data_IF_752782787468
#
_entry.id   IF_752782787468
#
_cell.length_a   1.000
_cell.length_b   1.000
_cell.length_c   1.000
_cell.angle_alpha   90.00
_cell.angle_beta   90.00
_cell.angle_gamma   90.00
#
_symmetry.space_group_name_H-M   'P 1'
#
loop_
_entity.id
_entity.type
_entity.pdbx_description
1 polymer ?
#
# COMPACT_ATOMS: atom_id res chain seq x y z
N UNK A 1 7.31 -4.45 3.63
CA UNK A 1 5.80 -4.02 4.75
C UNK A 1 6.15 -4.22 6.04
N UNK A 2 5.16 -3.03 6.58
CA UNK A 2 5.39 -3.30 8.26
C UNK A 2 3.87 -3.17 8.44
N UNK A 3 3.87 -4.46 9.57
CA UNK A 3 1.65 -4.13 9.78
C UNK A 3 1.18 -4.39 8.53
N UNK A 4 -0.15 -3.64 8.73
CA UNK A 4 -1.34 -4.43 7.81
C UNK A 4 -1.18 -2.99 6.82
N UNK A 5 -0.87 -1.72 6.96
CA UNK A 5 -0.81 -0.77 6.06
C UNK A 5 0.28 0.10 5.43
N UNK A 6 1.25 -0.23 5.88
CA UNK A 6 2.47 0.73 6.16
C UNK A 6 3.73 -0.30 5.38
N UNK A 7 3.75 0.29 4.09
CA UNK A 7 4.83 -0.25 3.28
C UNK A 7 6.03 1.17 3.05
N UNK A 8 7.45 -0.12 2.58
CA UNK A 8 8.38 1.50 2.81
C UNK A 8 9.03 0.45 1.75
N UNK A 9 10.03 1.29 0.36
CA UNK A 9 10.21 1.15 -0.45
C UNK A 9 12.03 2.31 -0.08
N UNK A 10 12.98 1.05 -0.38
CA UNK A 10 14.09 1.90 0.12
C UNK A 10 15.08 1.65 -1.24
N UNK A 11 15.59 2.72 -2.31
CA UNK A 11 15.93 2.77 -3.65
C UNK A 11 17.07 3.06 -2.83
N UNK A 12 18.74 2.49 -3.18
CA UNK A 12 19.87 2.77 -2.73
C UNK A 12 20.41 2.36 -4.37
N UNK A 13 21.05 3.41 -5.34
CA UNK A 13 21.74 3.35 -6.40
C UNK A 13 23.17 4.42 -6.21
N UNK A 14 24.11 3.95 -6.18
CA UNK A 14 25.44 4.43 -6.48
C UNK A 14 25.40 5.92 -7.46
N UNK A 15 24.91 6.07 -8.25
CA UNK A 15 24.25 7.37 -9.15
C UNK A 15 23.08 8.45 -8.92
N UNK A 16 22.20 7.93 -8.43
CA UNK A 16 21.06 8.00 -7.95
C UNK A 16 20.65 8.50 -6.32
N UNK A 17 21.86 8.39 -5.26
CA UNK A 17 21.41 8.09 -4.03
C UNK A 17 20.90 7.60 -3.41
N UNK A 18 20.07 7.97 -2.36
CA UNK A 18 19.14 6.98 -1.72
C UNK A 18 17.52 7.66 -1.60
N UNK A 19 16.74 7.17 -1.96
CA UNK A 19 15.41 7.19 -2.37
C UNK A 19 14.24 6.23 -1.30
N UNK A 20 13.54 7.18 -0.37
CA UNK A 20 12.69 6.45 0.19
C UNK A 20 11.06 6.99 -0.10
N UNK A 21 10.36 5.55 -0.24
CA UNK A 21 8.50 5.61 -0.35
C UNK A 21 8.37 5.50 0.56
N UNK A 22 7.27 6.20 0.99
CA UNK A 22 6.68 5.57 2.40
C UNK A 22 5.03 5.91 1.63
N UNK A 23 4.49 4.48 1.87
CA UNK A 23 2.91 3.94 1.34
C UNK A 23 2.15 4.06 2.43
N UNK A 24 1.30 4.35 2.78
CA UNK A 24 0.24 4.14 3.92
C UNK A 24 -0.98 4.20 3.05
N UNK A 25 -2.13 3.18 3.77
CA UNK A 25 -3.27 2.64 3.32
C UNK A 25 -3.94 2.57 4.78
N UNK A 26 -5.48 3.85 4.73
CA UNK A 26 -5.68 3.91 5.92
C UNK A 26 -6.86 3.90 5.42
N UNK A 27 -7.89 2.48 6.33
CA UNK A 27 -9.53 2.57 5.79
C UNK A 27 -10.05 3.84 6.48
N UNK A 28 -11.03 4.83 5.28
CA UNK A 28 -11.65 5.59 5.97
C UNK A 28 -13.15 5.25 6.54
N UNK A 29 -13.98 3.84 5.72
CA UNK A 29 -15.11 3.61 5.87
C UNK A 29 -14.83 2.15 4.95
N UNK A 30 -16.04 1.10 4.93
CA UNK A 30 -16.15 0.20 4.21
C UNK A 30 -15.83 0.50 2.66
N UNK A 31 -15.15 -0.22 2.38
CA UNK A 31 -15.12 0.02 0.92
C UNK A 31 -14.22 1.24 0.34
N UNK A 32 -14.11 1.98 1.42
CA UNK A 32 -13.28 2.98 0.97
C UNK A 32 -11.76 3.44 1.98
N UNK A 33 -10.81 3.21 0.77
CA UNK A 33 -9.52 3.54 1.44
C UNK A 33 -8.61 4.47 1.09
N UNK A 34 -7.90 5.66 1.87
CA UNK A 34 -7.02 6.54 1.74
C UNK A 34 -5.39 6.31 1.56
N UNK A 35 -4.99 6.51 0.69
CA UNK A 35 -3.63 6.38 0.25
C UNK A 35 -3.28 7.18 -0.27
N UNK A 36 -1.87 7.35 0.68
CA UNK A 36 -1.02 8.27 0.65
C UNK A 36 0.44 7.71 0.49
N UNK A 37 0.94 8.36 -0.30
CA UNK A 37 2.36 8.25 -1.03
C UNK A 37 3.53 9.30 -0.48
N UNK A 38 4.23 9.25 0.49
CA UNK A 38 5.71 10.36 0.51
C UNK A 38 6.61 9.57 -0.18
N UNK A 39 7.29 10.47 -0.46
CA UNK A 39 8.60 10.58 -1.40
C UNK A 39 9.66 11.32 -1.10
N UNK A 40 10.40 10.61 -0.73
CA UNK A 40 11.97 11.31 0.13
C UNK A 40 13.11 11.10 -1.15
N UNK A 41 13.73 12.14 -1.32
CA UNK A 41 14.94 11.90 -1.99
C UNK A 41 16.08 13.25 -2.20
N UNK A 42 17.09 12.80 -2.17
CA UNK A 42 18.47 14.20 -2.26
C UNK A 42 18.06 15.49 -3.04
N UNK A 43 18.12 16.55 -2.81
CA UNK A 43 17.65 17.91 -3.62
C UNK A 43 17.84 17.49 -5.14
N UNK A 44 18.89 17.30 -5.43
CA UNK A 44 19.76 17.08 -6.95
C UNK A 44 18.54 16.34 -7.63
N UNK A 45 18.04 15.66 -7.21
CA UNK A 45 17.03 14.53 -7.74
C UNK A 45 15.73 15.11 -8.49
N UNK A 46 15.25 16.15 -7.58
CA UNK A 46 13.78 16.89 -7.49
C UNK A 46 13.05 16.89 -8.68
N UNK A 47 13.71 16.90 -9.56
CA UNK A 47 13.00 17.06 -11.57
C UNK A 47 12.56 15.81 -11.27
N UNK A 48 13.19 14.37 -11.10
CA UNK A 48 13.21 12.98 -11.80
C UNK A 48 12.40 12.92 -10.79
N UNK A 49 12.33 13.07 -9.57
CA UNK A 49 11.25 12.47 -8.10
C UNK A 49 9.85 13.48 -8.58
N UNK A 50 9.80 14.51 -8.93
CA UNK A 50 8.47 15.09 -9.62
C UNK A 50 7.86 14.22 -10.70
N UNK A 51 8.88 13.56 -12.05
CA UNK A 51 8.54 12.81 -13.22
C UNK A 51 8.11 11.44 -12.53
N UNK A 52 8.74 10.89 -11.19
CA UNK A 52 8.29 9.68 -10.57
C UNK A 52 7.29 9.88 -10.11
N UNK A 53 6.70 10.65 -9.33
CA UNK A 53 5.66 11.13 -8.60
C UNK A 53 4.33 10.72 -9.51
N UNK A 54 4.53 11.90 -10.65
CA UNK A 54 3.28 11.98 -11.91
C UNK A 54 3.55 10.66 -12.39
N UNK A 55 4.41 9.90 -12.94
CA UNK A 55 4.29 8.16 -13.49
C UNK A 55 3.71 7.21 -12.11
N UNK A 56 3.97 7.55 -10.84
CA UNK A 56 3.08 6.51 -9.93
C UNK A 56 1.49 6.99 -10.08
N UNK A 57 1.24 8.06 -9.77
CA UNK A 57 0.15 8.74 -9.80
C UNK A 57 -0.86 7.97 -11.03
N UNK A 58 -0.09 8.16 -12.37
CA UNK A 58 -0.98 7.07 -13.71
C UNK A 58 -0.87 5.73 -13.35
N UNK A 59 -0.07 5.36 -13.04
CA UNK A 59 0.25 3.79 -12.80
C UNK A 59 -1.09 3.12 -11.20
N UNK A 60 -0.95 4.00 -10.27
CA UNK A 60 -1.60 3.64 -9.39
C UNK A 60 -3.68 4.35 -9.40
N UNK A 61 -3.47 5.39 -10.65
CA UNK A 61 -5.06 5.14 -11.14
C UNK A 61 -5.62 3.90 -11.47
N UNK A 62 -4.51 3.42 -12.33
CA UNK A 62 -4.57 2.10 -13.20
C UNK A 62 -5.41 0.96 -12.71
N UNK A 63 -4.55 1.22 -11.33
CA UNK A 63 -5.06 0.27 -10.62
C UNK A 63 -6.21 0.32 -9.72
N UNK A 64 -6.10 1.53 -9.43
CA UNK A 64 -7.69 1.76 -8.36
C UNK A 64 -8.42 1.36 -9.76
N UNK A 65 -8.78 1.59 -10.78
CA UNK A 65 -9.80 1.56 -12.12
C UNK A 65 -10.63 0.03 -11.84
N UNK A 66 -9.09 -1.39 -11.83
CA UNK A 66 -9.43 -2.52 -11.45
C UNK A 66 -9.84 -2.83 -10.25
N UNK A 67 -9.22 -2.12 -9.15
CA UNK A 67 -9.96 -2.68 -7.68
C UNK A 67 -11.31 -2.44 -7.19
N UNK A 68 -11.79 -1.16 -8.19
CA UNK A 68 -13.50 -0.93 -8.07
C UNK A 68 -13.88 -1.80 -8.61
N UNK A 69 -13.68 -2.25 -9.69
CA UNK A 69 -14.24 -3.40 -10.61
C UNK A 69 -14.28 -4.70 -10.27
N UNK A 70 -13.60 -4.88 -8.88
CA UNK A 70 -13.08 -6.60 -9.10
C UNK A 70 -13.74 -7.26 -7.56
N UNK A 71 -14.27 -8.38 -7.37
CA UNK A 71 -14.39 -8.70 -6.54
C UNK A 71 -13.49 -9.73 -5.38
N UNK A 72 -13.83 -9.85 -3.92
CA UNK A 72 -12.86 -10.14 -3.45
C UNK A 72 -12.83 -12.13 -3.50
N UNK A 73 -12.97 -12.46 -4.26
CA UNK A 73 -12.38 -13.87 -3.73
C UNK A 73 -12.08 -14.53 -2.64
N UNK A 74 -12.66 -15.63 -2.02
CA UNK A 74 -11.80 -16.11 -0.71
C UNK A 74 -11.00 -17.45 -1.01
N UNK A 75 -11.43 -18.42 -2.23
CA UNK A 75 -10.37 -18.98 -2.89
C UNK A 75 -10.46 -18.49 -4.60
N UNK A 76 -9.17 -18.14 -4.41
CA UNK A 76 -8.94 -17.95 -6.47
C UNK A 76 -8.29 -19.18 -6.68
N UNK A 77 -9.05 -19.35 -7.40
CA UNK A 77 -7.97 -20.38 -9.02
C UNK A 77 -6.55 -19.50 -9.13
N UNK A 78 -5.71 -20.40 -8.45
CA UNK A 78 -4.17 -19.78 -8.58
C UNK A 78 -3.14 -21.06 -9.27
N UNK A 79 -2.76 -20.34 -10.64
CA UNK A 79 -1.28 -21.29 -11.32
C UNK A 79 -0.56 -20.90 -9.94
N UNK A 80 0.76 -21.85 -10.00
CA UNK A 80 2.26 -21.72 -9.36
C UNK A 80 3.04 -20.91 -9.53
N UNK A 81 2.68 -20.06 -10.12
CA UNK A 81 3.68 -18.77 -10.36
C UNK A 81 2.53 -17.65 -9.14
N UNK A 82 1.20 -17.71 -9.09
CA UNK A 82 0.64 -16.79 -8.42
C UNK A 82 0.31 -17.10 -6.90
N UNK A 83 1.30 -18.61 -6.64
CA UNK A 83 1.71 -18.56 -4.70
C UNK A 83 1.60 -18.05 -4.04
N UNK A 84 2.16 -17.11 -4.46
CA UNK A 84 3.08 -16.11 -3.45
C UNK A 84 1.52 -14.77 -2.75
N UNK A 85 0.37 -15.06 -3.80
CA UNK A 85 -1.22 -14.56 -2.84
C UNK A 85 -1.37 -15.31 -1.95
N UNK A 86 -1.35 -16.61 -2.32
CA UNK A 86 -1.93 -17.30 -0.94
C UNK A 86 -1.20 -17.31 0.35
N UNK A 87 0.06 -17.18 0.12
CA UNK A 87 0.92 -16.71 1.35
C UNK A 87 0.86 -15.58 1.76
N UNK A 88 0.85 -14.56 1.31
CA UNK A 88 0.25 -13.00 1.58
C UNK A 88 -0.76 -13.08 2.08
N UNK A 89 -2.02 -13.56 1.91
CA UNK A 89 -3.11 -13.41 2.34
C UNK A 89 -2.85 -14.38 4.07
N UNK A 90 -2.60 -15.56 4.26
CA UNK A 90 -2.17 -15.75 5.43
C UNK A 90 -1.37 -15.29 6.65
N UNK A 91 -0.51 -14.93 5.91
CA UNK A 91 0.33 -13.51 6.65
C UNK A 91 -0.59 -12.25 6.85
N UNK A 92 -1.51 -11.98 6.23
CA UNK A 92 -1.98 -11.09 6.31
C UNK A 92 -3.52 -11.16 7.47
N UNK A 93 -3.47 -12.48 7.53
CA UNK A 93 -4.76 -12.46 8.71
C UNK A 93 -4.41 -12.23 10.44
N UNK A 94 -3.22 -12.27 10.31
CA UNK A 94 -2.74 -12.26 11.84
C UNK A 94 -3.12 -10.83 12.18
N UNK A 95 -3.12 -10.08 11.35
CA UNK A 95 -3.66 -8.79 11.82
C UNK A 95 -5.43 -8.38 12.09
N UNK A 96 -6.48 -9.18 11.99
CA UNK A 96 -7.68 -10.08 11.70
C UNK A 96 -8.14 -11.12 12.94
N UNK A 97 -7.60 -10.52 14.31
CA UNK A 97 -8.16 -11.85 14.92
C UNK A 97 -9.23 -11.01 16.12
N UNK A 98 -9.83 -12.22 16.23
CA UNK A 98 -10.70 -11.91 17.48
C UNK A 98 -10.66 -10.58 18.88
N UNK A 99 -8.84 -10.37 19.15
CA UNK A 99 -9.01 -9.45 19.99
C UNK A 99 -8.17 -7.74 18.96
N UNK A 100 -8.25 -7.95 18.14
CA UNK A 100 -7.88 -6.98 16.70
C UNK A 100 -9.27 -5.88 17.17
N UNK A 101 -9.18 -4.82 16.97
CA UNK A 101 -9.35 -3.16 17.25
C UNK A 101 -10.75 -2.75 16.29
N UNK A 102 -11.48 -3.02 16.33
CA UNK A 102 -13.08 -3.03 15.33
C UNK A 102 -12.55 -1.37 15.15
N UNK A 103 -13.29 -1.50 13.57
CA UNK A 103 -13.04 -0.06 13.15
C UNK A 103 -14.14 1.16 13.99
N UNK A 104 -14.63 0.92 13.68
CA UNK A 104 -15.58 1.77 15.38
C UNK A 104 -14.94 2.31 16.57
N UNK A 105 -13.87 1.13 17.21
CA UNK A 105 -13.54 1.73 18.32
C UNK A 105 -12.17 2.20 17.98
N UNK A 106 -11.31 2.43 16.79
CA UNK A 106 -10.32 2.89 16.24
C UNK A 106 -10.78 4.30 16.19
N UNK A 107 -12.27 4.13 15.52
CA UNK A 107 -12.26 5.60 14.34
C UNK A 107 -12.77 6.50 15.97
N UNK A 108 -13.35 6.12 17.05
CA UNK A 108 -13.28 6.92 18.11
C UNK A 108 -12.04 7.83 18.53
N UNK A 109 -10.86 7.13 18.36
CA UNK A 109 -9.95 7.46 18.78
C UNK A 109 -8.68 8.44 17.97
N UNK A 110 -9.81 8.64 16.20
CA UNK A 110 -8.88 9.14 15.41
C UNK A 110 -9.12 11.27 15.99
N UNK A 111 -8.04 11.40 16.82
CA UNK A 111 -8.22 13.12 17.28
C UNK A 111 -6.74 12.84 16.68
N UNK A 112 -6.97 14.08 15.05
CA UNK A 112 -6.06 14.79 14.82
C UNK A 112 -6.18 15.91 14.12
#
# INVERSE_FOLDING_TARGET
QIGPSYVQLHMKSPSMGRIEILQTVTPIEPMLQKVVHRFYAPRMMGPFMKFAVFGESIMFERDMCMWNHKIFRKHPQLVKEDMSVKLFRNWYSQFYSQNSRSFSEAYENFDW
#
